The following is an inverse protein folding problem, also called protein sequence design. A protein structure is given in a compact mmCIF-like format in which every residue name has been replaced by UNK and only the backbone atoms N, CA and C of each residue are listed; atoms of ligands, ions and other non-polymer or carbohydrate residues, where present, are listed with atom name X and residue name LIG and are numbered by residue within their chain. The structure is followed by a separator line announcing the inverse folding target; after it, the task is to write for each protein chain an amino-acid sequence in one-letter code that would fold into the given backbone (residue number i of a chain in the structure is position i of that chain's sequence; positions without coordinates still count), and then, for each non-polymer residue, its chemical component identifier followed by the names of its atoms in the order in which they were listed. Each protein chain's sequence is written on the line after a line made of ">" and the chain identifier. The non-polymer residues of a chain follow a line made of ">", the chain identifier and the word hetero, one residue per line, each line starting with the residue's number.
data_IF_371052623635
#
_entry.id   IF_371052623635
#
_cell.length_a   1.000
_cell.length_b   1.000
_cell.length_c   1.000
_cell.angle_alpha   90.00
_cell.angle_beta   90.00
_cell.angle_gamma   90.00
#
_symmetry.space_group_name_H-M   'P 1'
#
loop_
_entity.id
_entity.type
_entity.pdbx_description
1 polymer ?
#
# COMPACT_ATOMS: atom_id res chain seq x y z
N UNK A 1 9.79 -29.57 -1.21
CA UNK A 1 10.78 -29.01 0.40
C UNK A 1 11.24 -27.75 -0.63
N UNK A 2 10.71 -26.72 0.02
CA UNK A 2 11.24 -25.24 -0.35
C UNK A 2 12.63 -24.63 0.16
N UNK A 3 13.61 -25.40 -0.44
CA UNK A 3 15.10 -24.07 0.23
C UNK A 3 14.80 -22.53 0.23
N UNK A 4 14.05 -22.41 1.19
CA UNK A 4 14.21 -20.50 1.88
C UNK A 4 15.37 -20.17 0.93
N UNK A 5 14.78 -19.17 0.16
CA UNK A 5 16.40 -18.43 0.02
C UNK A 5 16.35 -17.68 1.06
N UNK A 6 16.92 -17.76 1.66
CA UNK A 6 17.80 -17.55 3.29
C UNK A 6 18.92 -16.36 1.74
N UNK A 7 18.54 -15.59 2.28
CA UNK A 7 19.66 -14.74 1.61
C UNK A 7 20.56 -14.40 2.62
N UNK A 8 21.62 -15.29 2.55
CA UNK A 8 22.96 -14.94 3.37
C UNK A 8 22.84 -13.77 3.48
N UNK A 9 22.47 -13.35 5.59
CA UNK A 9 22.69 -12.32 6.27
C UNK A 9 23.86 -11.17 5.72
N UNK A 10 23.51 -10.38 4.88
CA UNK A 10 24.77 -9.35 4.93
C UNK A 10 25.95 -9.59 5.64
N UNK A 11 27.57 -9.44 4.95
CA UNK A 11 28.37 -9.71 5.81
C UNK A 11 28.54 -8.26 6.86
N UNK A 12 28.97 -8.74 8.14
CA UNK A 12 29.16 -7.80 8.97
C UNK A 12 29.62 -6.47 9.02
N UNK A 13 30.21 -6.55 7.49
CA UNK A 13 31.43 -5.41 7.08
C UNK A 13 29.97 -4.62 6.35
N UNK A 14 29.20 -5.18 6.00
CA UNK A 14 28.23 -4.83 5.30
C UNK A 14 27.34 -3.83 5.99
N UNK A 15 26.83 -4.20 7.09
CA UNK A 15 26.02 -3.37 7.84
C UNK A 15 26.34 -2.48 8.67
N UNK A 16 27.70 -2.60 8.84
CA UNK A 16 28.41 -1.50 9.28
C UNK A 16 28.84 -0.29 8.01
N UNK A 17 28.99 -0.19 7.32
CA UNK A 17 28.96 0.68 5.97
C UNK A 17 27.92 1.23 5.57
N UNK A 18 26.90 0.33 5.80
CA UNK A 18 25.11 0.39 5.85
C UNK A 18 24.81 1.91 7.09
N UNK A 19 25.30 1.05 7.91
CA UNK A 19 25.36 1.97 9.48
C UNK A 19 26.04 3.53 9.10
N UNK A 20 27.34 3.21 8.91
CA UNK A 20 27.68 4.96 8.33
C UNK A 20 27.48 5.46 7.33
N UNK A 21 26.86 4.76 6.65
CA UNK A 21 26.01 5.61 5.25
C UNK A 21 25.04 6.55 5.77
N UNK A 22 24.06 5.89 6.35
CA UNK A 22 22.81 6.36 6.80
C UNK A 22 22.85 7.32 8.07
N UNK A 23 24.28 7.17 8.70
CA UNK A 23 24.86 7.97 9.91
C UNK A 23 25.38 10.05 9.21
N UNK A 24 26.06 9.38 8.28
CA UNK A 24 26.69 10.62 7.31
C UNK A 24 25.08 11.35 6.55
N UNK A 25 23.92 10.56 6.21
CA UNK A 25 23.28 11.40 5.61
C UNK A 25 22.56 11.96 6.55
N UNK A 26 21.82 11.30 8.11
CA UNK A 26 21.62 12.37 8.81
C UNK A 26 22.47 13.78 9.56
N UNK A 27 23.36 13.13 9.42
CA UNK A 27 24.39 14.50 9.90
C UNK A 27 24.37 15.40 8.43
N UNK A 28 24.27 15.26 7.58
CA UNK A 28 23.73 16.07 5.99
C UNK A 28 22.80 16.70 5.73
N UNK A 29 21.87 16.05 5.96
CA UNK A 29 20.33 16.46 6.21
C UNK A 29 19.84 17.36 7.41
N UNK A 30 20.13 17.27 8.40
CA UNK A 30 20.23 18.67 9.18
C UNK A 30 21.69 19.46 9.13
N UNK A 31 22.65 19.32 8.24
CA UNK A 31 23.06 20.25 8.66
C UNK A 31 22.60 21.93 7.65
N UNK A 32 22.45 23.19 7.82
CA UNK A 32 22.30 24.27 7.36
C UNK A 32 23.02 24.75 6.22
N UNK A 33 24.21 24.41 5.95
CA UNK A 33 25.16 24.34 5.01
C UNK A 33 24.83 23.10 3.64
N UNK A 34 24.11 22.32 4.12
CA UNK A 34 23.73 21.10 3.17
C UNK A 34 22.80 21.55 2.20
N UNK A 35 21.56 22.40 2.85
CA UNK A 35 20.17 23.37 2.29
C UNK A 35 21.23 24.16 1.12
N UNK A 36 22.38 25.04 1.80
CA UNK A 36 22.34 26.35 1.12
C UNK A 36 23.59 25.48 -0.18
N UNK A 37 24.18 24.62 0.09
CA UNK A 37 25.33 24.32 -1.25
C UNK A 37 23.94 23.35 -2.34
N UNK A 38 22.88 23.03 -2.03
CA UNK A 38 21.82 22.67 -3.17
C UNK A 38 21.32 23.54 -3.86
N UNK A 39 20.95 24.59 -2.69
CA UNK A 39 20.84 25.80 -3.74
C UNK A 39 21.27 26.67 -4.82
N UNK A 40 23.09 26.66 -3.94
CA UNK A 40 23.65 27.72 -4.66
C UNK A 40 24.79 26.54 -5.98
N UNK A 41 24.44 25.61 -6.14
CA UNK A 41 25.36 24.31 -6.83
C UNK A 41 24.73 24.62 -8.69
N UNK A 42 25.93 25.56 -9.08
CA UNK A 42 25.39 25.84 -10.73
C UNK A 42 25.82 24.21 -11.59
N UNK A 43 26.56 23.25 -10.82
CA UNK A 43 27.11 22.21 -11.63
C UNK A 43 26.01 21.24 -11.78
N UNK A 44 24.56 21.38 -11.14
CA UNK A 44 23.91 20.51 -11.76
C UNK A 44 22.63 21.16 -11.66
N UNK A 45 21.90 20.37 -12.57
CA UNK A 45 20.34 20.53 -12.82
C UNK A 45 18.68 20.65 -11.49
N UNK A 46 18.19 21.46 -11.57
CA UNK A 46 17.46 21.57 -11.04
C UNK A 46 16.68 20.50 -10.33
N UNK A 47 16.08 19.80 -11.20
CA UNK A 47 15.52 17.81 -11.36
C UNK A 47 16.48 17.25 -10.45
N UNK A 48 18.26 17.13 -10.42
CA UNK A 48 18.79 16.33 -9.87
C UNK A 48 18.88 17.22 -8.50
N UNK A 49 19.33 18.47 -8.32
CA UNK A 49 19.23 18.71 -7.00
C UNK A 49 18.06 18.26 -5.74
N UNK A 50 16.99 18.60 -5.89
CA UNK A 50 15.71 18.10 -5.57
C UNK A 50 15.62 16.47 -5.56
N UNK A 51 16.23 15.58 -6.21
CA UNK A 51 16.10 14.14 -6.11
C UNK A 51 17.30 13.67 -5.04
N UNK A 52 18.41 14.53 -5.19
CA UNK A 52 19.74 13.99 -4.47
C UNK A 52 19.20 14.65 -2.97
N UNK A 53 18.69 15.76 -2.14
CA UNK A 53 17.90 16.30 -1.22
C UNK A 53 17.10 15.40 -0.99
N UNK A 54 16.13 14.69 -1.61
CA UNK A 54 15.07 13.53 -1.15
C UNK A 54 15.89 12.32 -0.83
N UNK A 55 17.09 12.14 -1.19
CA UNK A 55 17.30 11.07 -1.18
C UNK A 55 18.04 10.78 0.00
N UNK A 56 18.48 12.20 0.35
CA UNK A 56 19.56 12.32 1.86
C UNK A 56 18.49 12.22 3.10
N UNK A 57 17.44 13.07 2.56
CA UNK A 57 16.70 13.27 3.41
C UNK A 57 15.62 11.93 3.96
N UNK A 58 15.90 11.13 2.86
CA UNK A 58 15.34 9.50 3.03
C UNK A 58 16.14 8.50 4.04
N UNK A 59 17.59 8.67 3.58
CA UNK A 59 18.56 7.64 4.40
C UNK A 59 18.39 8.51 5.97
N UNK A 60 18.96 9.93 5.82
CA UNK A 60 18.58 10.45 7.57
C UNK A 60 17.68 9.83 8.14
N UNK A 61 16.32 10.05 7.92
CA UNK A 61 14.84 9.51 8.06
C UNK A 61 15.12 8.27 8.55
N UNK A 62 15.61 6.73 7.78
CA UNK A 62 16.20 5.87 8.50
C UNK A 62 16.63 5.28 9.53
N UNK A 63 18.22 6.37 9.49
CA UNK A 63 18.75 6.63 10.69
C UNK A 63 17.70 6.70 11.87
N UNK A 64 17.08 8.04 12.06
CA UNK A 64 16.36 8.11 12.93
C UNK A 64 15.16 7.54 13.80
N UNK A 65 14.78 6.70 12.41
CA UNK A 65 13.55 5.47 12.45
C UNK A 65 14.28 4.13 13.59
N UNK A 66 15.41 3.64 13.03
CA UNK A 66 16.41 2.35 13.32
C UNK A 66 16.53 3.41 14.95
N UNK A 67 17.17 4.36 15.23
CA UNK A 67 17.54 4.71 16.78
C UNK A 67 16.00 4.32 17.58
N UNK A 68 14.81 5.28 17.17
CA UNK A 68 13.73 5.54 17.92
C UNK A 68 13.57 3.50 18.18
N UNK A 69 13.77 2.60 16.83
CA UNK A 69 13.23 1.53 17.37
C UNK A 69 14.23 1.21 18.44
N UNK A 70 15.10 1.12 18.49
CA UNK A 70 16.23 0.44 19.41
C UNK A 70 16.20 1.30 20.57
N UNK A 71 15.50 2.38 20.87
CA UNK A 71 15.30 2.94 22.20
C UNK A 71 13.92 2.46 22.60
N UNK A 72 13.26 1.83 21.88
CA UNK A 72 12.00 1.04 22.07
C UNK A 72 11.79 0.14 22.36
N UNK A 73 13.01 -0.65 21.80
CA UNK A 73 13.49 -1.98 21.87
C UNK A 73 14.51 -2.05 23.33
N UNK A 74 15.31 -1.32 24.02
CA UNK A 74 15.22 -1.43 24.76
C UNK A 74 14.08 -0.92 26.19
N UNK A 75 13.74 -0.58 26.08
CA UNK A 75 12.40 0.09 26.89
C UNK A 75 11.34 -1.14 26.67
N UNK A 76 11.05 -1.48 26.14
CA UNK A 76 9.71 -2.61 25.94
C UNK A 76 10.45 -3.69 25.30
N UNK A 77 11.67 -4.55 25.66
CA UNK A 77 12.24 -5.53 25.78
C UNK A 77 11.62 -7.36 25.02
N UNK A 78 10.61 -6.96 26.28
CA UNK A 78 9.12 -7.94 25.50
C UNK A 78 8.86 -8.16 24.69
N UNK A 79 8.20 -7.40 23.86
CA UNK A 79 7.92 -6.86 22.54
C UNK A 79 8.77 -7.11 21.60
N UNK A 80 10.09 -6.62 21.69
CA UNK A 80 10.75 -6.93 20.77
C UNK A 80 11.71 -8.46 20.32
N UNK A 81 11.82 -9.14 21.49
CA UNK A 81 12.21 -10.45 21.63
C UNK A 81 11.94 -11.39 20.49
N UNK A 82 10.75 -11.23 19.48
CA UNK A 82 9.90 -12.24 18.40
C UNK A 82 9.64 -11.27 17.57
N UNK A 83 10.67 -10.87 16.70
CA UNK A 83 10.56 -9.81 15.55
C UNK A 83 11.11 -11.15 14.53
N UNK A 84 10.33 -11.74 13.98
CA UNK A 84 10.42 -12.40 12.62
C UNK A 84 9.91 -11.64 11.11
N UNK A 85 11.14 -11.28 10.46
CA UNK A 85 11.28 -10.43 9.01
C UNK A 85 11.24 -11.61 8.22
N UNK A 86 10.13 -11.33 7.54
CA UNK A 86 10.13 -12.25 6.47
C UNK A 86 9.70 -11.73 4.63
N UNK A 87 9.84 -12.26 3.57
CA UNK A 87 9.84 -11.74 2.58
C UNK A 87 8.29 -12.44 2.12
N UNK A 88 7.50 -11.63 2.09
CA UNK A 88 5.89 -12.25 1.33
C UNK A 88 5.26 -11.60 -0.37
N UNK A 89 5.25 -12.61 -0.95
CA UNK A 89 5.61 -12.14 -2.18
C UNK A 89 4.42 -12.94 -3.05
N UNK A 90 3.28 -12.27 -3.80
CA UNK A 90 2.55 -12.66 -4.73
C UNK A 90 2.41 -12.41 -6.27
N UNK A 91 2.77 -13.86 -6.82
CA UNK A 91 2.69 -13.39 -8.26
C UNK A 91 1.89 -13.69 -8.78
N UNK A 92 1.58 -12.29 -9.46
CA UNK A 92 0.52 -11.69 -10.65
C UNK A 92 0.48 -13.17 -11.87
N UNK A 93 -0.57 -13.93 -12.23
CA UNK A 93 -0.89 -14.70 -13.00
C UNK A 93 -1.26 -13.82 -14.37
N UNK A 94 -0.19 -14.63 -15.43
CA UNK A 94 -0.02 -13.80 -16.81
C UNK A 94 -1.42 -13.51 -17.26
N UNK A 95 -2.40 -14.41 -16.99
CA UNK A 95 -3.88 -14.23 -17.57
C UNK A 95 -4.61 -12.68 -16.72
N UNK A 96 -3.76 -12.54 -15.69
CA UNK A 96 -4.34 -11.08 -15.05
C UNK A 96 -3.68 -9.75 -15.96
N UNK A 97 -2.57 -10.39 -16.00
CA UNK A 97 -1.15 -9.13 -16.62
C UNK A 97 -1.43 -9.15 -17.85
N UNK A 98 -2.83 -9.26 -18.64
CA UNK A 98 -3.25 -8.73 -20.00
C UNK A 98 -2.61 -7.59 -19.92
N UNK A 99 -2.04 -6.88 -20.70
CA UNK A 99 -1.35 -5.27 -21.09
C UNK A 99 -2.81 -5.11 -21.90
N UNK A 100 -3.19 -3.83 -21.32
CA UNK A 100 -4.47 -3.17 -22.44
C UNK A 100 -3.82 -2.67 -23.48
N UNK A 101 -4.41 -3.52 -24.55
CA UNK A 101 -4.27 -2.82 -25.90
C UNK A 101 -4.30 -1.55 -26.50
N UNK A 102 -3.36 -1.16 -27.47
CA UNK A 102 -3.53 0.46 -27.74
C UNK A 102 -5.18 0.71 -28.21
N UNK A 103 -5.64 1.55 -27.74
CA UNK A 103 -7.32 0.96 -28.32
C UNK A 103 -8.44 0.93 -27.43
N UNK A 104 -7.82 0.25 -26.64
CA UNK A 104 -8.61 -0.89 -25.23
C UNK A 104 -9.13 -0.02 -24.38
N UNK A 105 -9.18 1.14 -23.79
CA UNK A 105 -9.83 2.06 -23.53
C UNK A 105 -10.63 2.66 -24.45
N UNK A 106 -10.75 2.45 -25.43
CA UNK A 106 -11.99 3.64 -26.51
C UNK A 106 -13.53 3.44 -26.27
N UNK A 107 -13.96 2.45 -25.61
CA UNK A 107 -15.44 2.50 -25.74
C UNK A 107 -15.74 2.39 -24.64
N UNK A 108 -14.95 2.64 -23.23
CA UNK A 108 -15.02 3.33 -22.12
C UNK A 108 -14.76 4.82 -22.10
N UNK A 109 -14.43 5.60 -22.73
CA UNK A 109 -13.76 7.07 -23.14
C UNK A 109 -15.40 7.04 -23.86
N UNK A 110 -15.39 6.36 -25.14
CA UNK A 110 -17.12 7.40 -25.51
C UNK A 110 -18.12 6.70 -24.55
N UNK A 111 -18.52 5.85 -23.95
CA UNK A 111 -19.55 5.68 -22.48
C UNK A 111 -19.41 6.58 -21.46
N UNK A 112 -18.14 7.33 -21.10
CA UNK A 112 -17.98 8.55 -20.35
C UNK A 112 -18.23 9.63 -20.91
N UNK A 113 -17.93 10.00 -22.38
CA UNK A 113 -18.34 11.05 -23.13
C UNK A 113 -20.09 11.43 -23.27
N UNK A 114 -20.60 10.40 -23.21
CA UNK A 114 -21.84 10.24 -23.25
C UNK A 114 -22.39 10.18 -21.48
N UNK A 115 -22.20 10.49 -20.76
CA UNK A 115 -22.36 10.74 -19.30
C UNK A 115 -22.51 12.30 -18.98
N UNK A 116 -23.66 12.24 -17.86
CA UNK A 116 -23.87 13.56 -17.30
C UNK A 116 -22.78 14.36 -16.88
N UNK A 117 -21.76 13.39 -16.63
CA UNK A 117 -20.63 13.76 -15.41
C UNK A 117 -19.09 14.24 -17.12
N UNK A 118 -19.83 14.15 -17.88
CA UNK A 118 -18.32 14.49 -19.09
C UNK A 118 -18.07 16.11 -18.58
N UNK A 119 -19.06 17.01 -18.58
CA UNK A 119 -18.64 18.54 -18.13
C UNK A 119 -17.87 18.72 -17.44
N UNK A 120 -17.46 18.27 -15.88
CA UNK A 120 -17.09 18.15 -15.35
C UNK A 120 -15.16 17.77 -15.59
N UNK A 121 -15.62 16.23 -15.78
CA UNK A 121 -14.02 15.75 -16.27
C UNK A 121 -13.43 16.75 -16.99
N UNK A 122 -13.98 17.22 -18.48
CA UNK A 122 -13.48 18.20 -19.38
C UNK A 122 -13.20 19.54 -18.95
N UNK A 123 -13.85 19.62 -17.49
CA UNK A 123 -13.41 20.91 -17.46
C UNK A 123 -12.04 20.66 -16.33
N UNK A 124 -11.12 19.48 -16.02
CA UNK A 124 -10.00 19.37 -15.96
C UNK A 124 -8.97 19.46 -16.63
N UNK A 125 -9.36 19.33 -17.80
CA UNK A 125 -9.08 19.18 -19.24
C UNK A 125 -8.80 20.61 -20.17
N UNK A 126 -9.15 21.63 -19.34
CA UNK A 126 -9.41 22.46 -19.78
C UNK A 126 -10.45 22.93 -20.65
N UNK A 127 -11.56 22.46 -20.93
CA UNK A 127 -12.85 22.47 -21.67
C UNK A 127 -12.39 21.55 -23.15
N UNK A 128 -11.31 20.56 -23.16
CA UNK A 128 -10.83 19.60 -24.45
C UNK A 128 -11.08 18.36 -24.13
N UNK A 129 -12.10 18.05 -24.71
CA UNK A 129 -12.18 16.55 -25.11
C UNK A 129 -10.85 15.98 -26.09
N UNK A 130 -10.11 16.65 -27.14
CA UNK A 130 -9.14 15.21 -27.37
C UNK A 130 -8.09 15.66 -25.99
N UNK A 131 -7.74 16.74 -25.26
CA UNK A 131 -7.09 16.51 -24.07
C UNK A 131 -7.87 15.53 -23.37
N UNK A 132 -9.13 15.75 -23.03
CA UNK A 132 -9.15 14.79 -21.95
C UNK A 132 -8.94 13.51 -22.51
N UNK A 133 -9.29 12.93 -23.69
CA UNK A 133 -9.58 11.38 -24.02
C UNK A 133 -7.90 11.28 -24.21
N UNK A 134 -7.07 12.17 -24.91
CA UNK A 134 -5.25 11.59 -24.79
C UNK A 134 -4.83 11.60 -23.62
N UNK A 135 -5.95 12.58 -22.56
CA UNK A 135 -4.92 12.22 -20.96
C UNK A 135 -5.80 10.82 -20.44
N UNK A 136 -6.35 10.53 -20.90
CA UNK A 136 -6.99 9.07 -20.72
C UNK A 136 -6.97 8.00 -21.31
N UNK A 137 -6.58 7.87 -22.08
CA UNK A 137 -5.98 7.01 -23.05
C UNK A 137 -4.63 6.80 -22.80
N UNK A 138 -3.52 7.80 -22.78
CA UNK A 138 -2.34 7.61 -21.86
C UNK A 138 -2.52 6.87 -20.52
N UNK A 139 -3.17 7.10 -19.87
CA UNK A 139 -3.40 6.37 -18.58
C UNK A 139 -3.44 4.91 -18.47
N UNK A 140 -4.84 4.83 -19.35
CA UNK A 140 -5.34 3.40 -19.79
C UNK A 140 -4.54 2.27 -20.74
N UNK A 141 -4.40 2.97 -21.44
CA UNK A 141 -3.86 2.32 -22.92
C UNK A 141 -2.01 2.16 -22.98
N UNK A 142 -1.53 3.28 -22.20
CA UNK A 142 0.11 3.66 -21.83
C UNK A 142 0.64 1.88 -21.67
N UNK A 143 2.12 1.81 -22.32
CA UNK A 143 3.08 0.49 -21.91
C UNK A 143 3.59 0.76 -20.32
N UNK A 144 2.45 0.38 -19.45
CA UNK A 144 2.91 0.97 -18.21
C UNK A 144 3.61 -0.46 -17.82
N UNK A 145 4.08 -0.15 -16.78
CA UNK A 145 4.42 -1.75 -15.85
C UNK A 145 3.09 -2.32 -15.36
N UNK A 146 3.06 -3.39 -15.35
CA UNK A 146 1.78 -4.00 -15.19
C UNK A 146 0.97 -3.60 -13.91
N UNK A 147 -0.52 -4.03 -13.78
CA UNK A 147 -1.17 -4.48 -12.43
C UNK A 147 -0.43 -4.84 -10.88
N UNK A 148 -0.42 -4.07 -10.09
CA UNK A 148 0.40 -4.54 -9.06
C UNK A 148 -0.87 -4.68 -7.88
N UNK A 149 -0.31 -5.66 -6.71
CA UNK A 149 -0.84 -6.26 -5.27
C UNK A 149 0.08 -4.93 -4.45
N UNK A 150 -0.97 -4.30 -4.15
CA UNK A 150 0.28 -3.06 -3.18
C UNK A 150 0.45 -3.97 -1.36
N UNK A 151 1.36 -2.99 -1.07
CA UNK A 151 2.08 -3.78 -0.14
C UNK A 151 1.06 -4.28 1.00
N UNK A 152 0.24 -3.10 1.74
CA UNK A 152 -1.01 -3.20 2.68
C UNK A 152 -2.02 -4.61 2.44
N UNK A 153 -2.57 -5.07 0.70
CA UNK A 153 -3.13 -5.65 0.39
C UNK A 153 -2.13 -7.21 0.76
N UNK A 154 -0.22 -7.14 0.61
CA UNK A 154 0.22 -8.38 0.72
C UNK A 154 -0.31 -8.63 1.85
N UNK A 155 -0.08 -7.44 2.84
CA UNK A 155 -0.06 -7.82 4.26
C UNK A 155 -1.01 -8.37 4.93
N UNK A 156 -2.34 -8.09 4.26
CA UNK A 156 -4.09 -8.51 4.56
C UNK A 156 -3.91 -9.99 4.01
N UNK A 157 -3.54 -10.51 2.79
CA UNK A 157 -3.27 -12.02 2.18
C UNK A 157 -2.67 -12.63 3.22
N UNK A 158 -1.55 -12.04 3.53
CA UNK A 158 -0.67 -13.05 4.33
C UNK A 158 -1.51 -13.84 5.44
N UNK A 159 -2.15 -12.52 6.21
CA UNK A 159 -3.24 -12.81 7.31
C UNK A 159 -4.18 -13.66 6.98
N UNK A 160 -4.76 -13.26 5.65
CA UNK A 160 -5.87 -14.81 5.45
C UNK A 160 -5.22 -15.65 4.85
N UNK A 161 -3.88 -16.04 4.24
CA UNK A 161 -3.42 -17.43 4.01
C UNK A 161 -3.08 -17.96 5.37
N UNK A 162 -2.44 -17.42 5.91
CA UNK A 162 -1.62 -18.15 7.10
C UNK A 162 -2.65 -18.23 8.68
N UNK A 163 -1.98 -19.19 9.41
CA UNK A 163 -2.62 -19.54 10.81
C UNK A 163 -1.96 -18.65 11.61
N UNK A 164 -2.27 -17.40 12.21
CA UNK A 164 -1.43 -16.33 12.91
C UNK A 164 -2.25 -16.63 14.45
N UNK A 165 -1.94 -16.90 15.24
CA UNK A 165 -2.67 -16.76 16.91
C UNK A 165 -3.24 -15.38 16.90
N UNK A 166 -2.45 -14.15 16.58
CA UNK A 166 -2.26 -13.00 17.18
C UNK A 166 -2.33 -12.33 15.56
N UNK A 167 -3.24 -11.76 14.94
CA UNK A 167 -3.28 -10.29 13.88
C UNK A 167 -2.95 -9.16 14.45
N UNK A 168 -2.27 -8.17 13.49
CA UNK A 168 -2.10 -7.01 14.79
C UNK A 168 -3.11 -6.29 13.62
N UNK A 169 -3.33 -5.19 14.71
CA UNK A 169 -4.62 -4.33 14.82
C UNK A 169 -4.46 -3.38 13.10
N UNK A 170 -3.01 -2.84 13.34
CA UNK A 170 -2.43 -1.68 12.22
C UNK A 170 -1.47 -2.89 11.26
N UNK A 171 -1.64 -2.47 10.05
CA UNK A 171 -0.72 -2.79 8.75
C UNK A 171 -0.37 -1.56 8.68
N UNK A 172 0.94 -1.14 8.33
CA UNK A 172 1.59 -0.35 7.68
C UNK A 172 3.15 -0.92 6.68
N UNK A 173 2.64 0.32 5.66
CA UNK A 173 4.48 0.24 4.73
C UNK A 173 5.20 1.51 5.02
N UNK A 174 6.39 1.78 4.22
CA UNK A 174 7.01 2.56 4.11
C UNK A 174 6.80 3.94 3.44
N UNK A 175 5.44 3.60 2.81
CA UNK A 175 4.47 4.60 2.38
C UNK A 175 3.18 4.22 2.83
N UNK A 176 2.19 5.53 2.80
CA UNK A 176 1.18 5.65 3.39
C UNK A 176 -0.22 5.27 2.28
N UNK A 177 -0.63 4.55 2.61
CA UNK A 177 -1.79 3.79 1.86
C UNK A 177 -2.29 4.53 0.65
N UNK A 178 -2.75 3.84 -0.83
CA UNK A 178 -3.59 4.70 -1.60
C UNK A 178 -5.13 4.71 -1.01
N UNK A 179 -5.86 5.27 -1.53
CA UNK A 179 -6.79 5.55 -2.08
C UNK A 179 -7.64 4.58 -1.38
N UNK A 180 -7.47 3.50 -2.12
CA UNK A 180 -8.34 2.28 -2.34
C UNK A 180 -8.10 1.15 -1.32
N UNK A 181 -6.29 0.79 -1.11
CA UNK A 181 -5.67 0.32 0.26
C UNK A 181 -6.81 0.58 1.00
N UNK A 182 -6.45 2.02 2.10
CA UNK A 182 -7.59 2.13 2.84
C UNK A 182 -8.80 1.81 2.78
N UNK A 183 -9.48 2.58 1.60
CA UNK A 183 -11.06 2.18 1.55
C UNK A 183 -11.33 0.79 2.06
N UNK A 184 -10.15 -0.18 1.12
CA UNK A 184 -10.71 -1.26 1.38
C UNK A 184 -10.68 -2.39 3.06
N UNK A 185 -9.18 -1.90 3.46
CA UNK A 185 -9.28 -1.85 4.73
C UNK A 185 -10.21 -1.59 5.86
N UNK A 186 -10.87 -0.49 5.74
CA UNK A 186 -11.74 0.37 6.41
C UNK A 186 -12.88 -0.62 6.41
N UNK A 187 -13.58 -1.41 5.49
CA UNK A 187 -15.07 -2.18 4.94
C UNK A 187 -14.23 -3.18 5.30
N UNK A 188 -13.26 -3.99 5.29
CA UNK A 188 -12.56 -5.29 6.04
C UNK A 188 -12.67 -5.45 7.27
N UNK A 189 -12.68 -4.06 7.94
CA UNK A 189 -12.77 -3.52 9.63
C UNK A 189 -11.79 -4.68 10.07
N UNK A 190 -10.75 -5.71 9.70
CA UNK A 190 -9.92 -6.38 10.92
C UNK A 190 -8.49 -5.66 10.59
N UNK A 191 -8.30 -4.60 10.16
CA UNK A 191 -7.09 -4.11 9.93
C UNK A 191 -7.33 -2.37 9.64
N UNK A 192 -6.32 -1.75 10.39
CA UNK A 192 -6.30 -0.24 9.84
C UNK A 192 -4.61 0.41 9.24
N UNK A 193 -4.36 1.37 8.61
CA UNK A 193 -3.66 1.62 8.32
C UNK A 193 -3.35 3.13 9.00
N UNK A 194 -2.47 3.71 9.17
CA UNK A 194 -1.80 4.78 9.70
C UNK A 194 -2.16 6.05 9.09
N UNK A 195 -2.84 5.73 8.04
CA UNK A 195 -2.21 6.60 6.94
C UNK A 195 -2.63 7.00 5.43
N UNK A 196 -3.62 7.65 5.01
CA UNK A 196 -3.71 7.79 3.70
C UNK A 196 -2.97 8.50 2.68
N UNK A 197 -2.44 8.84 1.80
CA UNK A 197 -2.44 10.15 0.83
C UNK A 197 -3.85 10.43 -0.60
N UNK A 198 -4.50 9.45 -0.03
CA UNK A 198 -5.45 9.79 -0.70
C UNK A 198 -6.10 9.70 -2.32
N UNK A 199 -4.65 9.15 -3.02
CA UNK A 199 -4.55 9.13 -4.54
C UNK A 199 -5.24 7.67 -4.97
N UNK A 200 -5.86 7.65 -5.88
CA UNK A 200 -6.85 6.39 -6.80
C UNK A 200 -5.19 5.95 -7.34
N UNK A 201 -5.23 4.43 -7.00
CA UNK A 201 -4.02 3.94 -7.96
C UNK A 201 -4.50 3.06 -9.00
N UNK A 202 -4.13 3.27 -10.35
CA UNK A 202 -5.37 2.70 -11.03
C UNK A 202 -4.60 1.32 -11.36
N UNK A 203 -3.63 0.78 -11.17
CA UNK A 203 -3.03 -0.11 -11.21
C UNK A 203 -2.80 -1.10 -10.03
N UNK A 204 -4.16 -0.98 -8.98
CA UNK A 204 -4.18 -1.61 -7.70
C UNK A 204 -5.13 -3.16 -8.19
N UNK A 205 -4.90 -3.97 -7.59
CA UNK A 205 -5.55 -5.13 -7.54
C UNK A 205 -5.92 -6.08 -6.24
N UNK A 206 -7.16 -6.62 -6.31
CA UNK A 206 -7.13 -8.05 -5.14
C UNK A 206 -6.61 -9.13 -5.84
N UNK A 207 -5.87 -9.81 -5.25
CA UNK A 207 -5.37 -11.21 -5.91
C UNK A 207 -6.39 -12.19 -5.53
N UNK A 208 -7.51 -12.68 -6.01
CA UNK A 208 -8.75 -13.53 -5.96
C UNK A 208 -8.13 -14.83 -6.50
N UNK A 209 -6.94 -14.93 -7.00
CA UNK A 209 -6.49 -16.29 -7.63
C UNK A 209 -5.70 -16.80 -6.61
N UNK A 210 -5.39 -16.49 -5.26
CA UNK A 210 -5.01 -16.44 -4.04
C UNK A 210 -5.65 -17.96 -3.29
N UNK A 211 -5.32 -18.81 -2.90
CA UNK A 211 -6.02 -19.95 -2.13
C UNK A 211 -6.16 -19.19 -0.74
N UNK A 212 -7.25 -18.80 -0.20
CA UNK A 212 -7.82 -18.36 0.87
C UNK A 212 -8.07 -19.56 2.03
N UNK A 213 -8.39 -19.19 2.97
CA UNK A 213 -8.69 -20.30 4.09
C UNK A 213 -10.17 -19.96 4.13
N UNK A 214 -10.85 -21.09 4.49
CA UNK A 214 -12.08 -21.25 4.19
C UNK A 214 -12.97 -19.79 5.60
N UNK A 215 -12.24 -19.58 6.57
CA UNK A 215 -12.71 -19.33 7.48
C UNK A 215 -12.85 -17.30 7.15
N UNK A 216 -11.67 -16.80 5.91
CA UNK A 216 -11.56 -15.55 5.52
C UNK A 216 -12.24 -15.60 4.42
N UNK A 217 -12.67 -16.62 3.55
CA UNK A 217 -13.16 -16.05 2.50
C UNK A 217 -14.32 -15.48 2.52
N UNK A 218 -15.41 -15.90 3.59
CA UNK A 218 -16.03 -15.12 3.68
C UNK A 218 -16.38 -14.01 4.22
N UNK A 219 -15.18 -13.70 5.13
CA UNK A 219 -14.64 -12.06 5.23
C UNK A 219 -14.65 -11.37 3.75
N UNK A 220 -13.60 -11.71 2.97
CA UNK A 220 -13.17 -11.36 2.22
C UNK A 220 -14.48 -10.66 1.02
N UNK A 221 -15.44 -12.25 1.04
CA UNK A 221 -16.52 -11.97 -0.14
C UNK A 221 -17.33 -10.58 0.44
N UNK A 222 -17.39 -10.40 1.51
CA UNK A 222 -18.39 -9.63 2.16
C UNK A 222 -17.82 -8.25 1.83
N UNK A 223 -16.34 -7.93 2.48
CA UNK A 223 -15.60 -6.68 2.14
C UNK A 223 -15.44 -6.32 0.22
N UNK A 224 -15.11 -7.03 -0.38
CA UNK A 224 -15.36 -7.01 -1.82
C UNK A 224 -16.87 -5.91 -1.96
N UNK A 225 -17.67 -6.62 -1.61
CA UNK A 225 -19.64 -5.78 -2.23
C UNK A 225 -19.36 -5.00 -1.30
N UNK A 226 -19.22 -4.94 0.35
CA UNK A 226 -19.44 -3.31 0.86
C UNK A 226 -18.11 -2.36 -0.18
N UNK A 227 -16.93 -3.00 -0.71
CA UNK A 227 -15.54 -1.88 -0.77
C UNK A 227 -16.70 -1.57 -2.58
N UNK A 228 -17.51 -2.12 -3.73
CA UNK A 228 -17.85 -2.48 -4.35
C UNK A 228 -18.95 -0.92 -4.58
N UNK A 229 -19.79 -1.12 -3.09
CA UNK A 229 -20.85 -0.02 -2.67
C UNK A 229 -20.48 1.13 -2.63
N UNK A 230 -19.05 0.97 -1.75
CA UNK A 230 -18.57 2.04 -1.05
C UNK A 230 -18.01 3.09 -2.39
N UNK A 231 -17.45 2.18 -3.44
CA UNK A 231 -17.06 3.29 -4.54
C UNK A 231 -18.20 3.80 -5.49
N UNK A 232 -19.19 3.00 -5.59
CA UNK A 232 -20.15 3.71 -6.27
C UNK A 232 -20.79 5.27 -5.44
N UNK A 233 -20.90 4.70 -4.56
CA UNK A 233 -21.27 5.93 -3.61
C UNK A 233 -20.77 7.19 -3.52
N UNK A 234 -19.10 6.68 -3.64
CA UNK A 234 -17.72 8.10 -3.69
C UNK A 234 -18.06 8.74 -5.17
N UNK A 235 -18.26 7.51 -6.22
CA UNK A 235 -18.29 7.81 -7.73
C UNK A 235 -19.95 8.59 -7.95
N UNK A 236 -20.54 8.43 -7.49
CA UNK A 236 -21.98 9.64 -7.66
C UNK A 236 -21.64 10.54 -6.46
N UNK A 237 -21.18 10.97 -5.51
CA UNK A 237 -21.05 12.13 -4.49
C UNK A 237 -20.05 13.02 -5.19
N UNK A 238 -18.94 12.28 -6.11
CA UNK A 238 -17.67 12.99 -6.95
C UNK A 238 -18.45 13.43 -8.10
N UNK A 239 -19.38 13.01 -9.02
CA UNK A 239 -20.18 13.49 -9.96
C UNK A 239 -21.09 14.46 -9.50
N UNK A 240 -21.63 15.35 -8.01
CA UNK A 240 -22.23 16.16 -8.03
C UNK A 240 -21.19 16.66 -7.24
N UNK A 241 -20.34 17.13 -6.33
CA UNK A 241 -19.60 17.83 -5.30
C UNK A 241 -17.86 17.66 -6.26
N UNK A 242 -17.16 18.55 -5.99
CA UNK A 242 -15.68 18.29 -5.86
C UNK A 242 -14.94 18.17 -4.78
N UNK A 243 -14.26 16.95 -4.43
CA UNK A 243 -13.68 16.66 -2.91
C UNK A 243 -12.14 17.25 -3.23
N UNK A 244 -11.90 17.88 -2.38
CA UNK A 244 -9.66 19.04 -2.16
C UNK A 244 -9.27 17.77 -2.98
N UNK A 245 -8.19 18.41 -3.60
CA UNK A 245 -7.09 17.52 -4.07
C UNK A 245 -6.30 16.60 -2.77
N UNK A 246 -5.93 15.41 -2.88
CA UNK A 246 -5.64 14.83 -2.11
C UNK A 246 -4.15 15.02 -1.41
N UNK A 247 -3.62 15.14 -0.35
CA UNK A 247 -2.67 15.60 0.63
C UNK A 247 -1.16 14.58 0.01
N UNK A 248 -0.57 14.94 -0.62
CA UNK A 248 0.49 13.87 -1.26
C UNK A 248 1.32 14.04 -0.03
N UNK A 249 1.61 14.91 0.77
CA UNK A 249 2.54 14.83 1.60
C UNK A 249 2.17 15.05 3.58
N UNK A 250 2.97 13.79 3.97
CA UNK A 250 2.30 14.28 5.42
C UNK A 250 3.57 14.15 6.65
N UNK A 251 4.39 14.85 5.32
CA UNK A 251 5.79 14.74 6.79
C UNK A 251 5.27 16.22 7.71
N UNK A 252 5.73 15.31 8.80
CA UNK A 252 5.66 16.40 9.91
C UNK A 252 3.49 16.69 10.88
N UNK A 253 2.84 15.59 9.88
CA UNK A 253 1.36 15.71 10.79
C UNK A 253 1.21 14.71 11.71
N UNK A 254 0.42 14.33 12.52
CA UNK A 254 -0.16 13.41 13.47
C UNK A 254 -0.97 12.54 12.79
N UNK A 255 -0.01 11.01 13.02
CA UNK A 255 -0.76 10.19 12.79
C UNK A 255 -2.65 10.27 12.75
N UNK A 256 -3.02 10.09 11.90
CA UNK A 256 -4.53 9.88 11.67
C UNK A 256 -5.49 8.54 10.74
N UNK A 257 -5.78 8.04 12.34
CA UNK A 257 -6.32 6.76 12.31
C UNK A 257 -7.51 6.99 11.03
N UNK A 258 -7.84 6.41 10.22
CA UNK A 258 -9.10 6.20 9.48
C UNK A 258 -9.77 5.47 10.79
N UNK A 259 -11.26 5.62 10.76
CA UNK A 259 -12.14 5.39 11.72
C UNK A 259 -12.50 3.87 10.90
N UNK A 260 -12.74 2.84 11.88
CA UNK A 260 -12.77 0.99 11.57
C UNK A 260 -14.95 1.51 10.82
N UNK A 261 -15.03 1.37 9.42
CA UNK A 261 -15.95 1.52 9.19
C UNK A 261 -17.65 0.84 9.87
N UNK A 262 -17.92 1.29 10.87
CA UNK A 262 -18.89 0.38 11.64
C UNK A 262 -20.08 0.17 10.01
N UNK A 263 -20.47 -0.23 9.52
CA UNK A 263 -21.38 -0.11 8.42
C UNK A 263 -22.51 -0.82 9.21
N UNK A 264 -23.84 0.27 9.52
CA UNK A 264 -24.83 0.00 10.08
C UNK A 264 -25.47 -1.13 9.44
N UNK A 265 -25.04 -2.51 8.78
CA UNK A 265 -26.07 -2.96 7.95
C UNK A 265 -27.77 -2.96 8.59
N UNK A 266 -28.66 -2.58 7.79
CA UNK A 266 -29.89 -3.13 8.22
C UNK A 266 -30.34 -4.23 7.20
N UNK A 267 -30.40 -5.30 8.07
CA UNK A 267 -30.75 -6.66 7.37
C UNK A 267 -31.78 -6.21 7.29
N UNK A 268 -32.46 -6.81 6.01
CA UNK A 268 -33.99 -7.00 5.66
C UNK A 268 -34.92 -7.52 6.52
N UNK A 269 -34.27 -8.55 7.82
CA UNK A 269 -34.92 -8.67 8.87
C UNK A 269 -34.53 -8.25 10.21
N UNK A 270 -34.48 -6.84 10.30
CA UNK A 270 -34.37 -6.50 11.86
C UNK A 270 -33.52 -6.21 12.72
N UNK A 271 -32.40 -7.61 12.56
CA UNK A 271 -31.33 -8.13 13.58
C UNK A 271 -30.10 -7.41 13.30
N UNK A 272 -29.70 -6.18 14.25
CA UNK A 272 -28.40 -5.62 13.76
C UNK A 272 -27.70 -6.41 14.66
N UNK A 273 -26.79 -7.44 13.93
CA UNK A 273 -25.71 -8.17 14.26
C UNK A 273 -24.24 -7.48 14.39
N UNK A 274 -23.42 -6.98 15.53
CA UNK A 274 -22.62 -6.37 15.67
C UNK A 274 -21.57 -7.36 15.63
N UNK A 275 -20.65 -7.90 14.64
CA UNK A 275 -19.67 -8.78 14.73
C UNK A 275 -18.00 -8.26 15.18
N UNK A 276 -17.56 -8.56 16.45
CA UNK A 276 -16.93 -9.26 17.12
C UNK A 276 -16.11 -10.33 17.22
N UNK A 277 -14.82 -10.56 16.91
CA UNK A 277 -14.41 -11.89 16.75
C UNK A 277 -13.25 -12.31 17.75
N UNK A 278 -14.15 -13.24 18.05
CA UNK A 278 -12.97 -14.51 19.38
C UNK A 278 -12.98 -15.26 18.58
N UNK A 279 -11.30 -16.24 19.17
CA UNK A 279 -10.53 -16.75 18.54
C UNK A 279 -10.56 -18.06 19.25
N UNK A 280 -9.95 -19.06 18.15
CA UNK A 280 -8.72 -20.02 19.48
C UNK A 280 -9.07 -21.71 18.07
N UNK A 281 -7.52 -22.23 18.14
CA UNK A 281 -7.17 -23.69 18.00
C UNK A 281 -7.42 -24.23 16.62
N UNK A 282 -6.85 -25.56 15.79
CA UNK A 282 -5.92 -26.17 15.99
C UNK A 282 -4.73 -26.63 15.05
N UNK A 283 -3.67 -27.66 15.32
CA UNK A 283 -2.89 -27.95 14.26
C UNK A 283 -3.10 -28.98 13.63
N UNK A 284 -2.59 -28.84 12.25
CA UNK A 284 -1.54 -30.12 12.03
C UNK A 284 -1.31 -29.88 10.21
N UNK A 285 -0.24 -30.59 9.76
CA UNK A 285 1.12 -30.21 8.87
C UNK A 285 1.29 -31.20 8.30
N UNK A 286 1.48 -31.03 6.71
CA UNK A 286 1.97 -31.52 5.66
C UNK A 286 2.49 -31.24 4.39
N UNK A 287 3.72 -31.88 4.04
CA UNK A 287 4.88 -30.62 3.09
C UNK A 287 5.08 -31.43 1.52
N UNK A 288 5.32 -30.46 0.90
CA UNK A 288 5.74 -30.26 -0.68
C UNK A 288 5.54 -29.76 -1.52
N UNK A 289 6.55 -29.13 -2.41
CA UNK A 289 6.96 -29.01 -3.43
C UNK A 289 6.89 -28.28 -4.73
N UNK A 290 7.10 -27.16 -4.96
CA UNK A 290 7.91 -26.27 -5.83
C UNK A 290 7.69 -26.17 -7.31
N UNK A 291 8.26 -25.11 -8.08
CA UNK A 291 9.21 -24.75 -9.09
C UNK A 291 9.10 -23.00 -8.76
N UNK A 292 9.68 -22.05 -9.45
CA UNK A 292 10.47 -21.03 -8.87
C UNK A 292 9.42 -20.47 -10.16
N UNK A 293 9.27 -19.17 -10.44
CA UNK A 293 10.27 -17.77 -10.41
C UNK A 293 9.82 -16.12 -10.10
N UNK A 294 10.29 -15.36 -9.81
CA UNK A 294 10.62 -13.48 -9.66
C UNK A 294 10.48 -13.01 -8.76
N UNK A 295 10.62 -12.15 -8.12
CA UNK A 295 11.08 -11.67 -6.34
C UNK A 295 10.97 -10.38 -6.69
N UNK A 296 9.65 -9.76 -6.03
CA UNK A 296 10.01 -8.26 -5.62
C UNK A 296 9.64 -8.30 -3.98
N UNK A 297 10.84 -7.99 -3.31
CA UNK A 297 10.69 -8.46 -2.03
C UNK A 297 9.72 -7.44 -1.28
N UNK A 298 9.29 -7.80 -0.55
CA UNK A 298 8.12 -6.70 0.90
C UNK A 298 8.43 -7.67 2.16
N UNK A 299 9.18 -6.89 3.30
CA UNK A 299 9.73 -7.76 3.80
C UNK A 299 8.32 -6.94 5.01
N UNK A 300 7.91 -7.68 5.75
CA UNK A 300 7.34 -7.41 6.94
C UNK A 300 7.40 -8.03 8.36
N UNK A 301 7.32 -6.71 9.25
CA UNK A 301 7.61 -7.29 10.47
C UNK A 301 6.27 -7.79 11.53
N UNK A 302 6.05 -8.47 12.07
CA UNK A 302 5.36 -9.16 13.05
C UNK A 302 5.90 -9.20 14.28
N UNK A 303 5.33 -8.66 15.59
CA UNK A 303 5.92 -9.08 17.18
C UNK A 303 4.63 -9.66 17.35
N UNK A 304 4.71 -10.91 17.05
CA UNK A 304 3.93 -11.89 18.39
C UNK A 304 4.31 -11.75 19.67
N UNK A 305 3.07 -11.69 20.46
CA UNK A 305 3.02 -11.85 21.49
C UNK A 305 2.42 -13.29 22.00
N UNK A 306 3.44 -13.92 22.52
CA UNK A 306 2.88 -15.79 23.17
C UNK A 306 1.25 -15.39 24.21
#
# INVERSE_FOLDING_TARGET
>A
MLKRHRQHPPEPQTYRQLEKMIKIARSVDQSPCFSALVNNSNNLSPDRMIIIRDWVAKLGHYYGACDALVAAARRKRSLFQNIQVGSFDISIPKTVRSPSTPGSAIPLLETLQNSPGTSKVLQRFGNSQAKACTGLLNRLDGTRAGIKVHAEIKLLFYYATHRVKLKPRVICANKSACYLCDLFLRVHGQFQVPMTFGKLNERWILPDWLSIRLEESSTLRLAVELFDRALDEQIQRLLKERLPDPMESAIGLPVRWSPAFSARIKTTNGLTRTIRSSGESNLDAVRGSRTSSDLQESYCISALKR
#
